data_IF_349318255948
#
_entry.id   IF_349318255948
#
_cell.length_a   1.000
_cell.length_b   1.000
_cell.length_c   1.000
_cell.angle_alpha   90.00
_cell.angle_beta   90.00
_cell.angle_gamma   90.00
#
_symmetry.space_group_name_H-M   'P 1'
#
loop_
_entity.id
_entity.type
_entity.pdbx_description
1 polymer ?
#
# COMPACT_ATOMS: atom_id res chain seq x y z
N UNK A 1 -2.99 2.91 8.69
CA UNK A 1 -3.69 1.72 7.77
C UNK A 1 -4.60 2.57 6.76
N UNK A 2 -4.86 4.01 6.82
CA UNK A 2 -5.80 4.57 6.24
C UNK A 2 -5.15 4.79 4.66
N UNK A 3 -4.29 5.38 4.58
CA UNK A 3 -3.31 4.74 3.28
C UNK A 3 -2.88 4.35 2.68
N UNK A 4 -2.63 3.12 3.54
CA UNK A 4 -3.04 1.63 2.41
C UNK A 4 -4.17 1.33 1.96
N UNK A 5 -5.62 1.37 2.98
CA UNK A 5 -6.93 0.95 2.12
C UNK A 5 -7.30 2.25 0.95
N UNK A 6 -6.67 3.24 1.55
CA UNK A 6 -6.75 4.35 -0.07
C UNK A 6 -6.26 4.29 -1.26
N UNK A 7 -5.32 3.37 -1.24
CA UNK A 7 -4.38 2.90 -2.25
C UNK A 7 -5.52 1.71 -2.68
N UNK A 8 -5.22 1.21 -2.17
CA UNK A 8 -6.14 -0.50 -2.81
C UNK A 8 -7.56 0.13 -3.33
N UNK A 9 -8.34 0.91 -2.59
CA UNK A 9 -9.64 1.53 -2.84
C UNK A 9 -9.01 2.35 -4.59
N UNK A 10 -8.41 2.85 -4.60
CA UNK A 10 -7.93 4.22 -5.64
C UNK A 10 -7.46 3.11 -6.85
N UNK A 11 -6.39 2.15 -6.81
CA UNK A 11 -6.18 0.61 -7.62
C UNK A 11 -7.13 0.14 -7.99
N UNK A 12 -8.19 -0.29 -6.95
CA UNK A 12 -9.36 -0.78 -7.37
C UNK A 12 -10.77 -0.35 -8.02
N UNK A 13 -10.74 1.15 -8.29
CA UNK A 13 -11.53 2.00 -9.36
C UNK A 13 -10.99 2.04 -10.71
N UNK A 14 -9.58 2.15 -10.65
CA UNK A 14 -9.31 1.93 -11.80
C UNK A 14 -8.92 0.56 -12.94
N UNK A 15 -9.08 -0.26 -12.14
CA UNK A 15 -9.29 -1.74 -12.74
C UNK A 15 -11.17 -1.56 -13.26
N UNK A 16 -11.67 -1.70 -14.11
CA UNK A 16 -13.10 -1.51 -14.28
C UNK A 16 -13.43 -3.18 -14.28
N UNK A 17 -12.69 -3.93 -15.04
CA UNK A 17 -13.16 -5.18 -14.65
C UNK A 17 -13.11 -6.41 -13.58
N UNK A 18 -12.54 -5.24 -12.28
CA UNK A 18 -12.00 -6.39 -11.35
C UNK A 18 -12.28 -6.02 -10.05
N UNK A 19 -12.57 -6.90 -9.36
CA UNK A 19 -13.36 -7.23 -7.69
C UNK A 19 -13.26 -5.59 -7.09
N UNK A 20 -14.06 -5.08 -6.83
CA UNK A 20 -13.55 -3.87 -5.59
C UNK A 20 -13.20 -3.95 -4.42
N UNK A 21 -13.52 -5.34 -3.75
CA UNK A 21 -13.55 -6.17 -2.73
C UNK A 21 -11.61 -5.57 -2.40
N UNK A 22 -11.54 -5.42 -1.18
CA UNK A 22 -10.68 -4.62 -0.07
C UNK A 22 -10.11 -6.03 0.98
N UNK A 23 -9.17 -6.36 0.45
CA UNK A 23 -9.54 -7.47 1.82
C UNK A 23 -8.02 -7.29 2.78
N UNK A 24 -8.37 -7.19 4.08
CA UNK A 24 -6.99 -6.75 5.39
C UNK A 24 -7.13 -8.29 6.04
N UNK A 25 -5.81 -8.60 6.33
CA UNK A 25 -5.68 -9.62 7.65
C UNK A 25 -4.74 -8.95 8.30
N UNK A 26 -5.31 -9.01 9.51
CA UNK A 26 -4.45 -8.56 10.66
C UNK A 26 -4.42 -10.02 11.42
N UNK A 27 -3.61 -10.59 11.48
CA UNK A 27 -2.64 -11.44 12.26
C UNK A 27 -1.77 -10.60 13.29
N UNK A 28 -1.60 -11.79 14.56
CA UNK A 28 -0.68 -11.64 15.81
C UNK A 28 -0.10 -12.29 16.21
N UNK A 29 1.22 -12.80 16.22
CA UNK A 29 2.15 -13.71 16.34
C UNK A 29 2.91 -13.61 17.05
N UNK A 30 3.31 -14.25 18.49
CA UNK A 30 3.37 -13.52 19.90
C UNK A 30 3.79 -12.14 19.91
N UNK A 31 5.10 -11.79 19.70
CA UNK A 31 5.65 -9.68 19.60
C UNK A 31 4.95 -9.62 18.43
N UNK A 32 5.06 -9.84 17.39
CA UNK A 32 4.41 -9.11 16.30
C UNK A 32 3.15 -9.24 15.80
N UNK A 33 2.82 -8.11 14.80
CA UNK A 33 1.44 -8.16 14.62
C UNK A 33 1.77 -7.78 12.62
N UNK A 34 1.42 -8.73 11.87
CA UNK A 34 1.42 -9.00 10.64
C UNK A 34 -0.43 -7.83 9.80
N UNK A 35 -0.05 -6.92 9.15
CA UNK A 35 -1.20 -6.44 8.75
C UNK A 35 -0.71 -6.06 6.37
N UNK A 36 -1.79 -7.43 6.39
CA UNK A 36 -1.37 -7.63 4.93
C UNK A 36 -3.30 -7.09 4.62
N UNK A 37 -2.69 -5.86 3.16
CA UNK A 37 -3.75 -5.63 2.51
C UNK A 37 -3.63 -5.88 0.89
N UNK A 38 -4.72 -6.45 0.74
CA UNK A 38 -4.76 -7.30 -0.58
C UNK A 38 -5.74 -6.28 -1.52
N UNK A 39 -5.71 -6.04 -2.75
CA UNK A 39 -6.78 -5.95 -3.80
C UNK A 39 -6.60 -6.47 -4.96
N UNK A 40 -7.53 -5.94 -6.05
CA UNK A 40 -7.84 -6.83 -7.53
C UNK A 40 -7.88 -5.68 -7.86
N UNK A 41 -7.10 -4.43 -8.00
CA UNK A 41 -6.59 -3.19 -8.82
C UNK A 41 -5.39 -3.31 -9.84
N UNK A 42 -5.19 -2.02 -10.31
CA UNK A 42 -5.00 -2.03 -11.44
C UNK A 42 -3.22 -2.53 -11.29
N UNK A 43 -2.86 -3.03 -10.22
CA UNK A 43 -1.10 -3.15 -9.70
C UNK A 43 -0.30 -2.16 -9.71
N UNK A 44 1.17 -2.36 -9.52
CA UNK A 44 2.20 -1.41 -9.20
C UNK A 44 2.86 -1.93 -10.54
N UNK A 45 2.88 -0.33 -11.60
CA UNK A 45 4.12 -0.31 -12.47
C UNK A 45 5.31 -0.81 -11.88
N UNK A 46 6.31 -1.68 -12.63
CA UNK A 46 7.20 -2.56 -12.30
C UNK A 46 8.22 -1.57 -12.44
N UNK A 47 8.37 -0.48 -12.78
CA UNK A 47 9.45 0.89 -12.64
C UNK A 47 9.39 1.25 -11.57
N UNK A 48 7.83 1.26 -10.46
CA UNK A 48 7.96 2.10 -9.57
C UNK A 48 8.08 1.24 -8.28
N UNK A 49 8.10 -0.29 -8.45
CA UNK A 49 8.08 -1.60 -7.48
C UNK A 49 9.10 -1.38 -6.40
N UNK A 50 10.26 -0.95 -6.85
CA UNK A 50 11.89 -0.68 -6.33
C UNK A 50 11.44 0.42 -4.79
N UNK A 51 10.86 1.24 -5.53
CA UNK A 51 10.91 2.79 -4.92
C UNK A 51 9.10 3.33 -4.34
N UNK A 52 8.37 2.81 -4.75
CA UNK A 52 6.77 2.98 -4.09
C UNK A 52 6.97 3.61 -2.79
N UNK A 53 7.76 3.72 -2.32
CA UNK A 53 8.03 3.87 -0.36
C UNK A 53 8.76 4.88 -0.16
N UNK A 54 9.90 5.49 -1.43
CA UNK A 54 10.35 6.98 -1.40
C UNK A 54 9.36 7.91 -1.10
N UNK A 55 10.20 9.08 -0.42
CA UNK A 55 9.29 10.79 -0.34
C UNK A 55 9.01 11.25 -1.72
N UNK A 56 7.54 10.87 -2.48
CA UNK A 56 7.32 12.09 -3.82
C UNK A 56 6.96 10.69 -5.08
N UNK A 57 7.08 9.60 -4.52
CA UNK A 57 6.74 8.72 -5.34
C UNK A 57 4.91 8.28 -5.56
N UNK A 58 4.58 8.76 -6.56
CA UNK A 58 2.86 8.28 -6.96
C UNK A 58 3.07 8.10 -8.18
N UNK A 59 1.95 6.82 -8.64
CA UNK A 59 1.34 6.32 -9.84
C UNK A 59 0.40 7.21 -10.02
N UNK A 60 -0.80 8.63 -9.12
CA UNK A 60 -1.52 9.33 -9.62
C UNK A 60 -1.00 10.39 -10.08
N UNK A 61 -2.29 10.46 -11.06
CA UNK A 61 -2.26 11.62 -11.94
C UNK A 61 -3.09 13.25 -11.05
N UNK A 62 -3.23 12.62 -9.70
CA UNK A 62 -3.88 13.61 -8.68
C UNK A 62 -3.04 14.30 -8.22
N UNK A 63 -3.06 15.64 -7.37
CA UNK A 63 -2.27 16.41 -6.99
C UNK A 63 -1.69 15.69 -5.70
N UNK A 64 -2.08 14.26 -5.17
CA UNK A 64 -1.67 14.07 -4.36
C UNK A 64 0.54 13.74 -4.07
N UNK A 65 1.05 14.18 -3.49
CA UNK A 65 2.18 14.00 -3.37
C UNK A 65 2.99 13.15 -3.02
N UNK A 66 2.85 12.26 -3.06
CA UNK A 66 3.23 10.86 -3.29
C UNK A 66 3.74 10.57 -1.64
N UNK A 67 3.16 11.06 -0.49
CA UNK A 67 3.64 11.36 0.86
C UNK A 67 3.00 9.60 1.46
N UNK A 68 1.99 9.24 1.23
CA UNK A 68 1.20 8.39 1.63
C UNK A 68 2.14 7.09 2.26
N UNK A 69 2.30 6.35 1.22
CA UNK A 69 3.04 5.19 1.55
C UNK A 69 4.44 5.25 2.22
N UNK A 70 5.38 6.26 1.88
CA UNK A 70 6.09 7.07 3.05
C UNK A 70 6.01 6.93 4.06
N UNK A 71 4.71 7.92 4.68
CA UNK A 71 4.41 8.15 5.98
C UNK A 71 4.59 6.82 6.41
N UNK A 72 3.85 5.65 5.58
CA UNK A 72 2.96 4.45 6.19
C UNK A 72 4.91 3.72 6.68
N UNK A 73 5.67 3.41 5.64
CA UNK A 73 6.68 2.76 5.77
C UNK A 73 7.76 3.90 7.36
N UNK A 74 7.93 5.33 7.20
CA UNK A 74 8.09 5.93 8.49
C UNK A 74 8.19 5.45 9.73
N UNK A 75 6.18 5.03 9.87
CA UNK A 75 5.90 4.47 11.10
C UNK A 75 6.24 3.44 11.72
N UNK A 76 6.43 2.15 10.49
CA UNK A 76 6.74 1.38 10.86
C UNK A 76 7.75 1.05 10.81
N UNK A 77 8.99 1.59 10.47
CA UNK A 77 10.33 1.73 10.76
C UNK A 77 10.48 2.38 12.36
N UNK A 78 10.01 3.28 12.79
CA UNK A 78 9.99 3.70 13.78
C UNK A 78 9.24 3.26 14.83
N UNK A 79 8.54 2.01 14.56
CA UNK A 79 7.93 0.82 15.76
C UNK A 79 9.27 -0.18 15.14
N UNK A 80 9.88 -0.19 14.83
CA UNK A 80 10.82 -1.18 14.17
C UNK A 80 10.36 -2.29 14.04
N UNK A 81 9.49 -2.29 12.74
CA UNK A 81 8.92 -3.65 11.67
C UNK A 81 9.14 -3.16 10.27
N UNK A 82 8.66 -4.06 9.58
CA UNK A 82 9.05 -3.23 8.25
C UNK A 82 7.28 -3.27 7.49
N UNK A 83 7.78 -2.79 6.45
CA UNK A 83 6.54 -3.11 5.55
C UNK A 83 7.45 -3.37 3.91
N UNK A 84 6.64 -4.27 2.95
CA UNK A 84 6.71 -4.66 1.87
C UNK A 84 5.61 -4.82 0.74
N UNK A 85 5.81 -5.30 -0.52
CA UNK A 85 4.79 -5.99 -1.24
C UNK A 85 4.93 -6.77 -1.43
N UNK A 86 3.77 -8.19 -1.36
CA UNK A 86 3.97 -9.50 -1.58
C UNK A 86 3.94 -9.77 -3.33
N UNK A 87 4.38 -11.17 -3.63
CA UNK A 87 5.15 -10.68 -5.22
C UNK A 87 3.54 -11.43 -5.39
#
# INVERSE_FOLDING_TARGET
MGNLLDNAYNASLRQPQGSKQIECLINSDGQEVIIEIADQGCGIDEALRDRIFERGVTSSASKDHGIGLWLVRSYVEQAGGSIGRRK
#
